data_IF_807832814449
#
_entry.id   IF_807832814449
#
_cell.length_a   1.000
_cell.length_b   1.000
_cell.length_c   1.000
_cell.angle_alpha   90.00
_cell.angle_beta   90.00
_cell.angle_gamma   90.00
#
_symmetry.space_group_name_H-M   'P 1'
#
loop_
_entity.id
_entity.type
_entity.pdbx_description
1 polymer ?
#
# COMPACT_ATOMS: atom_id res chain seq x y z
N UNK A 1 11.50 -4.92 4.82
CA UNK A 1 10.60 -6.29 4.49
C UNK A 1 10.82 -7.02 4.38
N UNK A 2 11.94 -7.55 3.35
CA UNK A 2 12.79 -8.87 3.14
C UNK A 2 13.41 -9.34 4.29
N UNK A 3 14.16 -8.58 5.34
CA UNK A 3 14.57 -9.27 6.63
C UNK A 3 13.95 -9.78 7.64
N UNK A 4 14.25 -11.46 7.76
CA UNK A 4 13.71 -12.03 8.78
C UNK A 4 13.10 -11.30 10.00
N UNK A 5 13.44 -10.28 10.53
CA UNK A 5 13.41 -9.26 11.67
C UNK A 5 11.74 -8.67 11.29
N UNK A 6 11.98 -7.98 9.91
CA UNK A 6 11.32 -7.20 9.25
C UNK A 6 9.80 -8.18 9.08
N UNK A 7 9.75 -9.21 8.26
CA UNK A 7 8.90 -9.89 8.46
C UNK A 7 8.67 -10.49 9.59
N UNK A 8 8.98 -10.61 10.90
CA UNK A 8 8.58 -11.27 11.95
C UNK A 8 7.89 -9.76 12.17
N UNK A 9 8.01 -8.87 12.48
CA UNK A 9 7.21 -7.47 12.83
C UNK A 9 6.31 -7.34 12.19
N UNK A 10 5.95 -7.72 10.82
CA UNK A 10 4.80 -7.49 10.07
C UNK A 10 4.19 -8.82 9.93
N UNK A 11 4.48 -9.98 10.39
CA UNK A 11 4.21 -11.09 10.42
C UNK A 11 2.45 -11.34 10.98
N UNK A 12 1.99 -10.15 12.32
CA UNK A 12 0.76 -10.32 12.68
C UNK A 12 0.37 -9.45 11.83
N UNK A 13 0.40 -8.26 11.05
CA UNK A 13 -0.47 -7.46 10.29
C UNK A 13 -1.17 -8.58 8.90
N UNK A 14 -0.12 -9.57 8.86
CA UNK A 14 -0.61 -11.07 7.97
C UNK A 14 -1.91 -11.40 8.46
N UNK A 15 -1.37 -12.04 9.39
CA UNK A 15 -2.07 -12.94 10.40
C UNK A 15 -3.67 -12.57 10.80
N UNK A 16 -3.57 -11.27 10.89
CA UNK A 16 -4.98 -10.55 11.73
C UNK A 16 -5.95 -10.02 10.40
N UNK A 17 -5.10 -9.91 9.14
CA UNK A 17 -5.77 -9.71 7.73
C UNK A 17 -6.18 -11.24 7.23
N UNK A 18 -5.53 -12.48 7.65
CA UNK A 18 -5.94 -13.99 7.10
C UNK A 18 -7.08 -14.06 8.26
N UNK A 19 -7.15 -13.83 9.68
CA UNK A 19 -7.99 -14.34 10.19
C UNK A 19 -9.79 -13.45 9.87
N UNK A 20 -9.45 -12.20 9.39
CA UNK A 20 -10.63 -11.11 9.23
C UNK A 20 -11.28 -11.74 7.75
N UNK A 21 -10.47 -12.16 7.07
CA UNK A 21 -11.02 -13.16 5.48
C UNK A 21 -11.87 -14.30 5.68
N UNK A 22 -10.48 -15.12 6.85
CA UNK A 22 -10.92 -16.57 7.06
C UNK A 22 -12.90 -16.32 8.07
N UNK A 23 -13.12 -14.95 8.95
CA UNK A 23 -14.47 -15.03 9.47
C UNK A 23 -15.27 -14.90 8.39
N UNK A 24 -15.28 -13.76 7.44
CA UNK A 24 -15.72 -13.16 6.04
C UNK A 24 -16.30 -14.40 5.54
N UNK A 25 -15.25 -15.39 5.02
CA UNK A 25 -16.07 -16.64 4.33
C UNK A 25 -17.11 -17.42 5.24
N UNK A 26 -16.44 -17.68 6.24
CA UNK A 26 -17.40 -18.21 7.51
C UNK A 26 -18.97 -17.04 7.47
N UNK A 27 -19.04 -16.34 7.22
CA UNK A 27 -20.32 -15.71 7.41
C UNK A 27 -21.22 -16.14 5.56
N UNK A 28 -20.77 -17.09 5.14
CA UNK A 28 -20.77 -16.86 3.14
C UNK A 28 -20.88 -18.58 3.35
N UNK A 29 -21.06 -18.88 4.46
CA UNK A 29 -21.59 -20.61 4.10
C UNK A 29 -23.01 -21.00 3.70
N UNK A 30 -22.60 -21.73 2.77
CA UNK A 30 -23.40 -22.31 1.28
C UNK A 30 -24.06 -21.28 0.06
N UNK A 31 -23.04 -19.92 0.37
CA UNK A 31 -23.02 -19.28 -0.87
C UNK A 31 -21.96 -19.21 -2.05
N UNK A 32 -21.96 -19.16 -3.40
CA UNK A 32 -20.81 -19.11 -3.98
C UNK A 32 -19.36 -17.84 -4.06
N UNK A 33 -18.59 -18.47 -3.42
CA UNK A 33 -17.54 -17.83 -3.71
C UNK A 33 -16.65 -17.76 -4.77
N UNK A 34 -16.16 -16.00 -5.04
CA UNK A 34 -15.03 -16.42 -5.70
C UNK A 34 -13.62 -16.73 -5.25
N UNK A 35 -13.48 -17.56 -5.57
CA UNK A 35 -11.47 -17.65 -4.49
C UNK A 35 -10.91 -17.10 -5.06
N UNK A 36 -10.18 -16.57 -6.89
CA UNK A 36 -9.49 -15.55 -7.40
C UNK A 36 -9.30 -13.88 -6.36
N UNK A 37 -11.20 -13.45 -6.76
CA UNK A 37 -11.19 -12.18 -6.45
C UNK A 37 -10.98 -12.03 -4.77
N UNK A 38 -11.66 -12.94 -3.96
CA UNK A 38 -11.35 -12.92 -2.58
C UNK A 38 -9.54 -13.33 -2.33
N UNK A 39 -8.43 -14.82 -3.04
CA UNK A 39 -7.86 -14.52 -2.53
C UNK A 39 -7.24 -12.97 -3.13
N UNK A 40 -6.74 -12.48 -4.33
CA UNK A 40 -6.38 -11.35 -4.65
C UNK A 40 -6.22 -10.23 -3.51
N UNK A 41 -7.80 -10.09 -2.91
CA UNK A 41 -8.14 -9.37 -2.20
C UNK A 41 -7.92 -9.49 -0.57
N UNK A 42 -7.75 -10.70 -0.03
CA UNK A 42 -6.52 -10.71 1.00
C UNK A 42 -5.22 -10.28 0.62
N UNK A 43 -4.73 -10.96 0.06
CA UNK A 43 -2.98 -10.59 -0.47
C UNK A 43 -3.01 -9.15 -0.69
N UNK A 44 -4.01 -8.08 -1.14
CA UNK A 44 -3.41 -6.47 -1.47
C UNK A 44 -3.78 -6.28 0.00
N UNK A 45 -4.86 -6.44 0.42
CA UNK A 45 -5.55 -5.73 2.16
C UNK A 45 -4.11 -6.65 2.86
N UNK A 46 -3.36 -7.46 3.20
CA UNK A 46 -2.44 -7.91 3.97
C UNK A 46 -1.15 -7.08 3.73
N UNK A 47 -0.93 -6.41 1.93
CA UNK A 47 0.03 -6.31 1.90
C UNK A 47 0.25 -4.49 2.45
N UNK A 48 -0.83 -4.42 1.32
CA UNK A 48 -1.53 -2.41 2.58
C UNK A 48 -0.95 -2.36 3.88
N UNK A 49 -1.78 -3.38 4.52
CA UNK A 49 -1.68 -3.85 6.02
C UNK A 49 0.07 -3.81 6.65
N UNK A 50 0.78 -4.72 6.13
CA UNK A 50 2.32 -4.47 6.45
C UNK A 50 2.91 -2.84 6.24
N UNK A 51 2.87 -2.29 4.91
CA UNK A 51 3.25 -1.10 3.79
C UNK A 51 2.82 0.17 4.66
N UNK A 52 1.44 0.53 5.38
CA UNK A 52 0.87 1.45 6.12
C UNK A 52 0.87 0.98 7.15
N UNK A 53 0.55 -0.04 7.65
CA UNK A 53 0.04 -0.67 9.10
C UNK A 53 -1.41 -0.21 9.06
N UNK A 54 -2.14 0.06 10.19
CA UNK A 54 -3.47 0.27 10.86
C UNK A 54 -3.87 1.84 10.58
N UNK A 55 -2.93 2.97 9.86
CA UNK A 55 -3.29 4.04 9.39
C UNK A 55 -4.64 4.16 8.52
N UNK A 56 -4.69 3.18 7.47
CA UNK A 56 -5.74 2.93 6.85
C UNK A 56 -6.99 2.33 7.66
N UNK A 57 -6.43 1.64 8.43
CA UNK A 57 -7.55 1.01 9.40
C UNK A 57 -8.30 2.29 10.30
N UNK A 58 -7.80 3.31 10.07
CA UNK A 58 -8.68 4.33 11.12
C UNK A 58 -9.49 5.29 10.39
N UNK A 59 -9.41 5.18 8.88
CA UNK A 59 -10.68 5.68 8.20
C UNK A 59 -11.15 4.38 6.91
N UNK A 60 -10.81 2.99 7.66
CA UNK A 60 -11.55 1.81 6.79
C UNK A 60 -12.19 2.25 5.85
N UNK A 61 -13.34 3.34 6.21
CA UNK A 61 -14.68 3.25 4.98
C UNK A 61 -14.37 3.40 3.57
N UNK A 62 -13.28 4.45 3.53
CA UNK A 62 -12.93 5.16 2.87
C UNK A 62 -12.01 5.02 1.80
N UNK A 63 -10.54 4.67 2.60
CA UNK A 63 -9.22 4.28 1.88
C UNK A 63 -8.93 3.13 1.32
N UNK A 64 -9.77 2.13 2.33
CA UNK A 64 -9.63 0.60 1.77
C UNK A 64 -10.70 0.19 0.54
N UNK A 65 -12.12 0.93 0.31
CA UNK A 65 -12.30 1.32 -0.92
C UNK A 65 -11.43 1.47 -2.11
N UNK A 66 -11.27 2.88 -2.02
CA UNK A 66 -10.10 3.53 -3.05
C UNK A 66 -8.97 2.76 -3.41
N UNK A 67 -8.17 2.52 -2.12
CA UNK A 67 -7.29 1.50 -2.58
C UNK A 67 -7.12 0.07 -3.21
N UNK A 68 -7.97 -0.55 -3.03
CA UNK A 68 -8.80 -1.91 -3.74
C UNK A 68 -9.02 -1.14 -5.32
N UNK A 69 -9.93 -0.06 -5.91
CA UNK A 69 -10.34 0.25 -6.70
C UNK A 69 -9.24 0.60 -7.12
N UNK A 70 -8.35 1.43 -6.97
CA UNK A 70 -6.99 1.86 -7.68
C UNK A 70 -6.12 0.74 -8.19
N UNK A 71 -6.26 0.16 -7.23
CA UNK A 71 -5.17 -1.73 -7.81
C UNK A 71 -6.11 -2.26 -8.97
N UNK A 72 -7.42 -2.35 -9.00
CA UNK A 72 -7.79 -2.42 -10.00
C UNK A 72 -7.89 -2.45 -11.38
N UNK A 73 -8.26 -0.91 -11.32
CA UNK A 73 -7.68 -0.12 -12.10
C UNK A 73 -6.17 -0.23 -12.79
N UNK A 74 -5.56 -0.32 -12.09
CA UNK A 74 -4.34 -0.51 -12.39
C UNK A 74 -3.92 -2.01 -12.86
N UNK A 75 -4.26 -2.69 -12.56
CA UNK A 75 -4.19 -4.64 -12.97
C UNK A 75 -4.61 -4.66 -14.16
N UNK A 76 -5.52 -3.60 -14.64
CA UNK A 76 -6.05 -4.04 -16.20
C UNK A 76 -4.84 -3.17 -16.53
N UNK A 77 -4.40 -2.29 -16.60
CA UNK A 77 -3.89 -1.48 -17.87
C UNK A 77 -2.42 -1.63 -17.75
N UNK A 78 -2.01 -2.66 -16.47
CA UNK A 78 -0.51 -3.33 -16.44
C UNK A 78 -0.51 -4.55 -17.11
N UNK A 79 -1.82 -5.29 -17.39
CA UNK A 79 -1.77 -6.34 -17.99
C UNK A 79 -2.51 -6.16 -19.45
N UNK A 80 -2.83 -5.39 -19.62
CA UNK A 80 -2.93 -4.82 -21.55
C UNK A 80 -1.63 -4.67 -22.47
N UNK A 81 -1.80 -5.42 -23.22
CA UNK A 81 -0.58 -5.54 -24.75
C UNK A 81 -0.78 -3.63 -24.88
N UNK A 82 0.54 -3.27 -24.81
CA UNK A 82 0.88 -1.72 -25.65
C UNK A 82 1.40 -1.81 -26.63
N UNK A 83 0.89 -1.69 -27.79
CA UNK A 83 1.88 -1.50 -28.67
C UNK A 83 3.25 -0.54 -29.41
N UNK A 84 2.84 0.81 -28.19
CA UNK A 84 4.44 1.26 -28.47
C UNK A 84 5.35 0.80 -27.63
N UNK A 85 5.22 -0.38 -26.78
CA UNK A 85 6.07 -1.39 -25.88
C UNK A 85 6.75 -2.07 -27.36
N UNK A 86 6.38 -2.38 -28.39
CA UNK A 86 6.44 -3.18 -29.19
C UNK A 86 7.77 -2.53 -30.31
N UNK A 87 6.90 -0.93 -30.80
CA UNK A 87 7.18 -0.20 -31.38
C UNK A 87 7.78 1.55 -30.87
N UNK A 88 8.81 1.68 -30.93
CA UNK A 88 9.21 2.76 -29.86
C UNK A 88 8.58 4.01 -30.67
N UNK A 89 8.42 4.07 -31.77
CA UNK A 89 8.73 5.18 -32.66
C UNK A 89 6.70 5.52 -32.68
N UNK A 90 5.61 4.72 -32.08
CA UNK A 90 4.66 5.10 -31.83
C UNK A 90 4.28 5.36 -30.28
N UNK A 91 5.36 5.22 -29.19
CA UNK A 91 5.65 5.60 -28.11
C UNK A 91 4.76 7.14 -27.91
N UNK A 92 5.56 8.26 -28.87
CA UNK A 92 4.51 9.59 -28.45
C UNK A 92 3.29 10.07 -28.88
N UNK A 93 2.59 9.03 -29.92
CA UNK A 93 0.90 9.00 -29.66
C UNK A 93 -0.27 8.37 -28.48
N UNK A 94 0.38 7.63 -27.91
CA UNK A 94 -0.15 6.40 -27.05
C UNK A 94 -1.15 5.83 -27.17
N UNK A 95 -1.34 5.15 -28.71
CA UNK A 95 -2.15 5.03 -29.45
C UNK A 95 -3.44 4.55 -28.65
N UNK A 96 -3.32 3.37 -27.71
CA UNK A 96 -4.32 3.14 -26.86
C UNK A 96 -4.39 3.83 -25.45
N UNK A 97 -3.98 5.31 -24.99
CA UNK A 97 -4.35 5.42 -24.24
C UNK A 97 -3.61 4.88 -22.52
N UNK A 98 -2.64 3.95 -22.74
CA UNK A 98 -2.35 3.23 -21.92
C UNK A 98 -1.52 4.34 -21.03
N UNK A 99 -0.42 4.79 -21.31
CA UNK A 99 0.32 5.77 -20.46
C UNK A 99 -0.78 6.73 -19.90
N UNK A 100 -1.49 7.56 -20.88
CA UNK A 100 -2.29 8.50 -19.84
C UNK A 100 -3.02 8.17 -18.98
N UNK A 101 -3.93 6.93 -19.36
CA UNK A 101 -4.37 5.73 -17.83
C UNK A 101 -3.66 6.00 -16.85
N UNK A 102 -2.54 5.59 -17.15
CA UNK A 102 -1.66 4.95 -16.02
C UNK A 102 -0.88 5.84 -15.43
N UNK A 103 -0.95 6.90 -15.56
CA UNK A 103 -0.44 8.90 -15.62
C UNK A 103 -1.86 9.33 -14.26
N UNK A 104 -2.55 8.96 -15.01
CA UNK A 104 -4.24 9.31 -14.14
C UNK A 104 -4.30 8.91 -12.45
N UNK A 105 -4.35 7.73 -12.74
CA UNK A 105 -3.76 6.38 -11.44
C UNK A 105 -2.94 6.93 -10.84
N UNK A 106 -1.95 6.40 -11.37
CA UNK A 106 -0.56 7.00 -10.78
C UNK A 106 -0.68 8.58 -9.73
N UNK A 107 -1.18 9.52 -10.51
CA UNK A 107 -2.06 10.88 -10.09
C UNK A 107 -2.26 10.91 -7.84
N UNK A 108 -3.31 9.74 -8.58
CA UNK A 108 -4.49 9.51 -7.27
C UNK A 108 -3.87 8.65 -6.47
N UNK A 109 -3.08 7.87 -6.77
CA UNK A 109 -2.19 6.80 -5.88
C UNK A 109 -1.25 7.65 -5.06
N UNK A 110 -0.30 8.37 -6.33
CA UNK A 110 0.56 9.22 -4.91
C UNK A 110 0.02 10.35 -4.09
N UNK A 111 -1.30 11.24 -4.42
CA UNK A 111 -2.05 11.93 -3.41
C UNK A 111 -2.06 11.06 -1.69
N UNK A 112 -2.96 9.29 -2.12
CA UNK A 112 -3.36 8.78 -1.03
C UNK A 112 -2.04 8.37 -0.02
N UNK A 113 -0.75 8.48 -1.10
CA UNK A 113 0.89 8.03 -0.19
C UNK A 113 1.08 9.57 0.53
N UNK A 114 1.23 10.33 -0.38
CA UNK A 114 1.25 11.77 0.14
C UNK A 114 0.64 11.96 1.80
N UNK A 115 -0.88 11.61 1.58
CA UNK A 115 -1.58 11.82 3.13
C UNK A 115 -1.11 11.02 3.96
N UNK A 116 -0.96 9.89 3.37
CA UNK A 116 -0.68 8.67 4.74
C UNK A 116 0.72 8.97 5.16
N UNK A 117 2.12 9.57 4.16
CA UNK A 117 3.05 10.10 4.82
C UNK A 117 2.89 11.25 5.54
N UNK A 118 2.47 12.20 5.63
CA UNK A 118 1.69 13.38 6.21
C UNK A 118 1.17 12.70 7.49
N UNK A 119 0.36 12.43 7.79
CA UNK A 119 -0.45 11.46 8.79
C UNK A 119 0.38 11.22 9.55
N UNK A 120 1.46 10.09 8.98
CA UNK A 120 2.58 9.81 10.29
C UNK A 120 3.83 10.52 10.61
N UNK A 121 4.00 11.84 9.77
CA UNK A 121 5.04 12.57 10.19
C UNK A 121 4.26 13.20 11.27
N UNK A 122 2.69 13.89 11.42
CA UNK A 122 2.25 14.11 12.52
C UNK A 122 2.01 13.75 13.75
N UNK A 123 1.74 12.51 13.59
CA UNK A 123 1.84 11.71 15.04
C UNK A 123 3.88 11.24 15.56
N UNK A 124 4.49 11.20 14.67
CA UNK A 124 5.73 10.82 15.04
C UNK A 124 6.14 12.61 15.83
N UNK A 125 5.75 13.76 14.97
CA UNK A 125 5.82 15.09 15.99
C UNK A 125 5.51 15.26 17.16
N UNK A 126 4.57 14.39 17.26
CA UNK A 126 3.46 14.89 18.80
C UNK A 126 2.80 15.74 18.80
N UNK A 127 2.24 16.46 17.31
CA UNK A 127 1.40 17.63 17.52
C UNK A 127 -0.66 17.25 17.54
N UNK A 128 -0.72 15.63 17.04
CA UNK A 128 -1.57 15.02 17.69
C UNK A 128 -1.50 14.10 18.81
N UNK A 129 -2.32 15.08 20.17
CA UNK A 129 -2.04 14.20 21.28
C UNK A 129 -2.41 13.15 21.94
N UNK A 130 -2.29 11.71 20.37
CA UNK A 130 -2.72 10.44 20.81
C UNK A 130 -1.20 10.31 21.31
N UNK A 131 -1.02 9.52 22.49
CA UNK A 131 0.44 8.99 22.89
C UNK A 131 1.14 8.07 22.19
N UNK A 132 2.48 8.24 21.87
CA UNK A 132 3.27 7.61 21.53
C UNK A 132 3.26 5.83 21.75
N UNK A 133 3.22 5.06 20.48
CA UNK A 133 3.23 3.81 20.31
C UNK A 133 2.74 3.15 21.49
N UNK A 134 1.39 3.13 21.73
CA UNK A 134 0.08 1.94 22.46
C UNK A 134 0.33 0.98 21.69
N UNK A 135 0.69 0.69 20.45
CA UNK A 135 0.71 -0.38 19.77
C UNK A 135 1.81 -1.43 19.93
N UNK A 136 1.74 -1.76 21.42
CA UNK A 136 3.13 -2.97 21.92
C UNK A 136 3.53 -3.28 20.46
N UNK A 137 4.49 -3.13 19.73
CA UNK A 137 5.58 -4.05 19.58
C UNK A 137 5.17 -3.97 17.76
N UNK A 138 4.22 -3.30 16.93
CA UNK A 138 3.54 -3.89 15.70
C UNK A 138 4.25 -2.43 14.72
N UNK A 139 5.26 -2.69 14.58
CA UNK A 139 6.25 -2.02 13.19
C UNK A 139 5.28 -2.16 11.79
N UNK A 140 4.97 -1.29 10.86
CA UNK A 140 5.11 -1.56 9.74
C UNK A 140 5.93 -0.90 8.90
N UNK A 141 6.01 -1.03 7.65
CA UNK A 141 7.45 -0.63 6.59
C UNK A 141 7.46 0.70 6.39
N UNK A 142 6.67 1.46 6.62
CA UNK A 142 6.64 2.67 6.83
C UNK A 142 7.21 3.94 7.48
N UNK A 143 6.84 2.87 8.71
CA UNK A 143 7.36 3.25 10.04
C UNK A 143 8.83 3.14 10.53
N UNK A 144 9.48 1.45 10.06
CA UNK A 144 10.59 1.61 9.71
C UNK A 144 11.58 2.66 8.17
N UNK A 145 10.71 2.66 7.38
CA UNK A 145 11.79 3.69 6.90
C UNK A 145 11.90 4.99 7.36
N UNK A 146 10.73 5.68 8.01
CA UNK A 146 10.72 6.77 8.24
C UNK A 146 11.84 6.95 9.78
N UNK A 147 11.96 5.63 10.94
CA UNK A 147 13.20 5.27 11.35
C UNK A 147 14.28 5.24 10.97
N UNK A 148 14.23 5.01 9.37
CA UNK A 148 16.24 5.08 9.24
C UNK A 148 16.33 6.11 8.53
N UNK A 149 15.41 6.95 8.32
CA UNK A 149 15.75 8.14 7.83
C UNK A 149 16.17 9.66 9.06
N UNK A 150 15.78 8.98 10.52
CA UNK A 150 15.92 9.77 11.56
C UNK A 150 17.25 9.33 12.39
N UNK A 151 17.67 8.05 12.03
CA UNK A 151 18.78 7.41 12.84
C UNK A 151 20.20 7.21 11.92
N UNK A 152 19.95 7.28 11.05
CA UNK A 152 21.56 7.23 10.36
C UNK A 152 22.52 8.70 9.76
N UNK A 153 23.46 8.43 9.80
CA UNK A 153 24.82 9.77 9.57
C UNK A 153 24.31 10.55 8.18
N UNK A 154 24.67 11.69 8.12
CA UNK A 154 24.04 12.71 6.56
C UNK A 154 23.99 11.88 5.61
N UNK A 155 25.65 10.93 5.60
CA UNK A 155 25.89 10.23 3.91
C UNK A 155 24.52 9.50 3.82
N UNK A 156 23.86 8.42 4.33
CA UNK A 156 22.81 7.40 4.03
C UNK A 156 21.63 7.38 4.38
N UNK A 157 21.12 8.93 4.62
CA UNK A 157 20.30 9.12 4.98
C UNK A 157 18.82 9.14 4.03
N UNK A 158 18.24 8.47 4.12
CA UNK A 158 17.18 8.16 3.04
C UNK A 158 15.96 9.26 3.48
N UNK A 159 15.96 10.11 1.62
CA UNK A 159 15.16 11.23 1.35
C UNK A 159 13.67 10.88 1.66
N UNK A 160 12.70 11.87 2.04
CA UNK A 160 11.22 11.57 1.96
C UNK A 160 10.88 11.07 0.73
N UNK A 161 10.95 11.84 -0.69
CA UNK A 161 11.51 11.60 -1.99
C UNK A 161 11.53 9.71 -2.22
N UNK A 162 12.60 9.25 -1.63
CA UNK A 162 13.17 7.94 -1.62
C UNK A 162 12.17 7.23 -1.00
N UNK A 163 11.70 7.40 0.31
CA UNK A 163 11.15 6.46 1.05
C UNK A 163 9.19 6.46 0.17
N UNK A 164 8.68 7.62 -0.43
CA UNK A 164 7.41 8.03 -1.15
C UNK A 164 8.08 6.79 -2.56
N UNK A 165 8.98 6.90 -3.20
CA UNK A 165 9.12 5.59 -4.03
C UNK A 165 9.47 4.28 -3.87
N UNK A 166 9.97 3.86 -2.53
CA UNK A 166 9.57 2.70 -2.12
C UNK A 166 8.63 2.16 -1.96
N UNK A 167 7.33 3.06 -1.61
CA UNK A 167 5.65 2.44 -1.20
C UNK A 167 5.07 2.51 -2.17
N UNK A 168 5.40 3.81 -3.39
CA UNK A 168 4.55 3.63 -4.80
C UNK A 168 4.58 2.54 -5.47
#
# INVERSE_FOLDING_TARGET
>A
MLSNSSLDATFNLWKDEVRKAIRNIHTKINARVKICELAFSISLNAIMSMVWGNTVGRRRTGLGHHSRRWWQDLSIYLGKPNVSDYFPVLARFDIQGVEKELTNIMQRVDEIIENVINERTKISSGEVGGGGNKNGGRLDFLQMLMELSEKQDVKTAITRTQIKAMIT
#
